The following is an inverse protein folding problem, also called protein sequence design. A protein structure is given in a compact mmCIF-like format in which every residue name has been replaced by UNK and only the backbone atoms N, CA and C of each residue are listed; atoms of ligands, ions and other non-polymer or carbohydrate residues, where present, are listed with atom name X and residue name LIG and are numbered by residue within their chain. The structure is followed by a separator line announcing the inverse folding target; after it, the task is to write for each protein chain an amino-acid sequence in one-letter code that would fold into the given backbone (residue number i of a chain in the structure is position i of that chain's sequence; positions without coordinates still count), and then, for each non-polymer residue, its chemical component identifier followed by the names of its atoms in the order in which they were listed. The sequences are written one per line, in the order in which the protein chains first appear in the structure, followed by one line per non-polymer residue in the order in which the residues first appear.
data_IF_073355283921
#
_entry.id   IF_073355283921
#
_cell.length_a   1.000
_cell.length_b   1.000
_cell.length_c   1.000
_cell.angle_alpha   90.00
_cell.angle_beta   90.00
_cell.angle_gamma   90.00
#
_symmetry.space_group_name_H-M   'P 1'
#
loop_
_entity.id
_entity.type
_entity.pdbx_description
1 polymer ?
#
# COMPACT_ATOMS: atom_id res chain seq x y z
N UNK A 1 -27.35 -30.38 1.66
CA UNK A 1 -26.87 -29.32 2.19
C UNK A 1 -25.61 -28.82 2.19
N UNK A 2 -24.53 -29.65 2.36
CA UNK A 2 -23.13 -29.14 2.63
C UNK A 2 -22.29 -28.29 1.45
N UNK A 3 -22.27 -28.61 0.12
CA UNK A 3 -21.83 -28.53 -1.16
C UNK A 3 -21.80 -26.87 -1.18
N UNK A 4 -23.26 -26.53 -0.99
CA UNK A 4 -23.44 -24.99 -0.78
C UNK A 4 -22.85 -24.08 -0.04
N UNK A 5 -22.67 -24.39 1.32
CA UNK A 5 -21.97 -23.82 2.31
C UNK A 5 -20.34 -24.09 1.71
N UNK A 6 -19.98 -24.76 1.24
CA UNK A 6 -18.50 -24.64 0.74
C UNK A 6 -18.15 -24.05 -0.54
N UNK A 7 -19.16 -23.81 -1.15
CA UNK A 7 -19.05 -23.08 -2.15
C UNK A 7 -19.70 -21.13 -1.75
N UNK A 8 -20.33 -21.44 -1.48
CA UNK A 8 -20.28 -19.77 -0.41
C UNK A 8 -19.53 -19.55 0.51
N UNK A 9 -18.66 -20.24 1.32
CA UNK A 9 -17.46 -19.78 1.95
C UNK A 9 -16.40 -19.27 0.77
N UNK A 10 -16.02 -20.60 -0.19
CA UNK A 10 -14.89 -19.76 -1.10
C UNK A 10 -15.06 -18.50 -1.97
N UNK A 11 -16.51 -18.71 -2.27
CA UNK A 11 -16.67 -17.31 -2.75
C UNK A 11 -16.54 -16.05 -1.99
N UNK A 12 -17.16 -16.17 -0.92
CA UNK A 12 -16.50 -15.31 0.47
C UNK A 12 -15.17 -14.72 0.44
N UNK A 13 -14.58 -16.02 0.83
CA UNK A 13 -12.96 -15.72 0.31
C UNK A 13 -12.16 -15.03 -0.75
N UNK A 14 -13.05 -15.14 -1.91
CA UNK A 14 -12.28 -14.81 -2.97
C UNK A 14 -13.02 -13.15 -3.10
N UNK A 15 -14.34 -12.86 -2.96
CA UNK A 15 -14.68 -11.75 -2.66
C UNK A 15 -13.94 -10.65 -1.64
N UNK A 16 -13.52 -11.37 -0.36
CA UNK A 16 -12.83 -10.70 0.66
C UNK A 16 -11.71 -10.40 0.08
N UNK A 17 -11.10 -11.27 -0.56
CA UNK A 17 -9.47 -11.56 -1.18
C UNK A 17 -9.16 -10.06 -2.34
N UNK A 18 -10.40 -10.05 -3.18
CA UNK A 18 -10.65 -9.40 -3.99
C UNK A 18 -11.01 -7.60 -3.82
N UNK A 19 -11.89 -7.19 -2.57
CA UNK A 19 -12.62 -6.60 -1.71
C UNK A 19 -11.01 -5.60 -1.53
N UNK A 20 -10.15 -6.24 -0.98
CA UNK A 20 -8.95 -5.64 -0.41
C UNK A 20 -8.21 -4.94 -1.22
N UNK A 21 -7.76 -5.78 -2.51
CA UNK A 21 -7.28 -5.11 -3.65
C UNK A 21 -7.88 -4.15 -4.47
N UNK A 22 -8.97 -4.06 -4.38
CA UNK A 22 -9.81 -2.36 -4.68
C UNK A 22 -9.37 -1.25 -3.72
N UNK A 23 -9.11 -1.05 -2.95
CA UNK A 23 -8.98 0.25 -2.37
C UNK A 23 -7.71 0.50 -2.84
N UNK A 24 -7.48 1.45 -3.06
CA UNK A 24 -6.04 2.38 -3.17
C UNK A 24 -5.32 2.63 -1.59
N UNK A 25 -3.86 2.29 -1.66
CA UNK A 25 -3.75 2.27 -0.14
C UNK A 25 -2.14 4.05 -0.32
N UNK A 26 -1.71 4.02 -1.41
CA UNK A 26 -0.67 4.93 -1.20
C UNK A 26 -1.42 6.21 -1.50
N UNK A 27 -0.49 6.84 -0.52
CA UNK A 27 -0.91 8.08 0.30
C UNK A 27 -1.79 8.39 0.84
N UNK A 28 -1.58 9.79 1.99
CA UNK A 28 -1.92 9.75 2.98
C UNK A 28 -3.60 9.51 3.14
N UNK A 29 -3.87 9.12 4.60
CA UNK A 29 -5.10 8.32 4.67
C UNK A 29 -5.88 9.72 4.66
N UNK A 30 -5.83 10.51 5.14
CA UNK A 30 -6.13 12.28 5.82
C UNK A 30 -6.10 13.19 4.64
N UNK A 31 -5.28 12.94 3.58
CA UNK A 31 -5.32 13.84 2.55
C UNK A 31 -5.90 13.59 0.98
N UNK A 32 -6.35 12.91 0.54
CA UNK A 32 -6.97 12.77 -0.57
C UNK A 32 -6.79 13.03 -1.80
N UNK A 33 -6.13 14.52 -1.59
CA UNK A 33 -5.58 15.12 -2.68
C UNK A 33 -4.35 14.47 -3.45
N UNK A 34 -3.44 14.18 -2.57
CA UNK A 34 -2.43 13.26 -2.35
C UNK A 34 -2.59 11.29 -2.25
N UNK A 35 -3.48 10.64 -2.43
CA UNK A 35 -3.61 9.64 -2.56
C UNK A 35 -4.59 9.52 -4.03
N UNK A 36 -5.09 10.88 -4.47
CA UNK A 36 -5.47 10.69 -5.64
C UNK A 36 -4.04 10.97 -6.87
N UNK A 37 -3.34 11.95 -6.34
CA UNK A 37 -2.55 12.02 -7.10
C UNK A 37 -1.16 10.78 -7.38
N UNK A 38 -1.17 10.20 -6.14
CA UNK A 38 -0.09 8.75 -6.19
C UNK A 38 -1.35 7.78 -7.22
N UNK A 39 -2.27 7.86 -6.99
CA UNK A 39 -3.17 6.92 -7.67
C UNK A 39 -3.22 6.98 -9.83
N UNK A 40 -3.05 8.82 -9.98
CA UNK A 40 -2.76 9.26 -11.41
C UNK A 40 -0.88 9.10 -11.79
N UNK A 41 -0.61 9.01 -10.46
CA UNK A 41 1.11 8.83 -11.49
C UNK A 41 1.24 7.35 -11.49
N UNK A 42 0.32 6.34 -10.77
CA UNK A 42 1.09 4.99 -10.78
C UNK A 42 0.35 4.17 -12.00
N UNK A 43 -0.71 5.15 -12.65
CA UNK A 43 -1.86 3.92 -13.61
C UNK A 43 -1.03 3.36 -14.40
N UNK A 44 0.44 4.12 -15.21
CA UNK A 44 1.01 3.53 -16.33
C UNK A 44 1.78 2.07 -15.84
N UNK A 45 2.39 1.99 -14.58
CA UNK A 45 2.87 0.99 -13.70
C UNK A 45 1.96 -0.10 -13.28
N UNK A 46 2.87 -1.02 -12.73
CA UNK A 46 2.70 -1.97 -11.77
C UNK A 46 1.39 -1.99 -10.12
N UNK A 47 0.54 -0.92 -10.66
CA UNK A 47 -0.63 -0.37 -9.58
C UNK A 47 -1.16 -1.66 -8.59
N UNK A 48 -1.42 -2.42 -8.85
CA UNK A 48 -1.63 -3.48 -8.19
C UNK A 48 -0.87 -3.70 -7.03
N UNK A 49 0.77 -4.17 -7.48
CA UNK A 49 1.76 -4.28 -6.90
C UNK A 49 2.29 -3.17 -6.04
N UNK A 50 2.54 -2.06 -6.54
CA UNK A 50 2.53 -0.88 -5.90
C UNK A 50 1.89 -0.68 -4.65
N UNK A 51 -0.11 -0.62 -4.71
CA UNK A 51 -0.56 -0.70 -3.89
C UNK A 51 -0.83 -1.87 -3.16
N UNK A 52 -0.31 -2.77 -3.01
CA UNK A 52 0.16 -4.14 -2.41
C UNK A 52 1.28 -3.29 -1.22
N UNK A 53 2.41 -2.80 -1.46
CA UNK A 53 3.91 -2.15 -0.73
C UNK A 53 2.91 -1.13 0.13
N UNK A 54 2.03 -0.63 -0.62
CA UNK A 54 2.08 0.89 0.46
C UNK A 54 1.28 0.30 1.35
N UNK A 55 -0.11 -0.96 1.01
CA UNK A 55 -0.74 -1.43 2.05
C UNK A 55 0.01 -2.32 3.03
N UNK A 56 0.92 -2.33 2.84
CA UNK A 56 1.94 -3.50 3.73
C UNK A 56 2.74 -2.01 4.92
N UNK A 57 3.34 -1.43 4.07
CA UNK A 57 3.79 0.32 4.53
C UNK A 57 3.12 0.87 5.63
N UNK A 58 1.83 1.05 5.40
CA UNK A 58 0.36 1.54 6.18
C UNK A 58 0.56 0.65 7.59
N UNK A 59 0.11 -0.93 7.30
CA UNK A 59 0.10 -1.77 8.54
C UNK A 59 1.71 -1.41 9.43
N UNK A 60 2.38 -1.67 8.65
CA UNK A 60 3.86 -1.32 9.70
C UNK A 60 4.06 -0.07 10.20
N UNK A 61 3.03 1.33 9.64
CA UNK A 61 2.90 2.57 10.47
C UNK A 61 2.21 2.25 11.74
N UNK A 62 1.22 1.51 11.58
CA UNK A 62 0.25 1.22 12.53
C UNK A 62 0.90 0.65 13.55
N UNK A 63 2.24 -0.04 13.65
CA UNK A 63 2.86 -0.30 14.75
C UNK A 63 4.13 0.53 15.42
N UNK A 64 3.56 1.00 16.27
CA UNK A 64 4.11 2.13 16.76
C UNK A 64 5.74 1.64 17.79
N UNK A 65 5.87 0.33 18.01
CA UNK A 65 6.89 0.24 18.13
C UNK A 65 8.19 -0.28 16.90
N UNK A 66 7.47 -0.47 15.91
CA UNK A 66 8.56 -0.68 15.10
C UNK A 66 9.04 0.82 14.19
N UNK A 67 10.86 0.82 14.34
CA UNK A 67 10.56 2.27 13.48
C UNK A 67 10.58 2.19 12.04
N UNK A 68 10.37 3.80 11.59
CA UNK A 68 9.82 4.30 10.52
C UNK A 68 10.81 3.92 9.35
N UNK A 69 12.35 3.86 9.88
CA UNK A 69 13.26 3.31 8.71
C UNK A 69 13.54 2.13 8.36
N UNK A 70 12.82 1.17 9.52
CA UNK A 70 12.19 -0.43 8.98
C UNK A 70 11.40 -0.27 8.25
N UNK A 71 10.27 0.16 8.66
CA UNK A 71 9.19 0.59 7.93
C UNK A 71 9.14 1.00 6.21
N UNK A 72 10.10 2.17 6.06
CA UNK A 72 10.49 2.64 4.86
C UNK A 72 11.74 1.79 4.13
N UNK A 73 12.26 1.24 4.55
CA UNK A 73 13.38 0.32 3.94
C UNK A 73 12.66 -0.76 3.85
N UNK A 74 11.79 -1.48 4.29
CA UNK A 74 11.13 -2.77 3.72
C UNK A 74 9.99 -2.47 2.19
N UNK A 75 9.62 -1.18 3.10
CA UNK A 75 8.50 -0.69 1.55
C UNK A 75 9.54 -0.38 0.08
N UNK A 76 10.57 0.23 0.56
CA UNK A 76 11.79 0.32 -0.67
C UNK A 76 11.84 -0.76 -1.37
N UNK A 77 12.33 -1.76 -0.45
CA UNK A 77 12.55 -3.17 -1.06
C UNK A 77 11.38 -3.97 -1.84
N UNK A 78 10.32 -3.26 -1.11
CA UNK A 78 8.98 -3.97 -1.77
C UNK A 78 8.84 -3.50 -3.57
N UNK A 79 8.99 -2.40 -3.23
CA UNK A 79 8.89 -1.36 -4.76
C UNK A 79 9.99 -1.81 -5.38
N UNK A 80 11.04 -1.60 -4.91
CA UNK A 80 12.51 -2.31 -6.35
C UNK A 80 12.29 -3.59 -6.92
N UNK A 81 11.60 -4.93 -5.69
CA UNK A 81 11.15 -5.83 -6.28
C UNK A 81 10.10 -6.31 -7.36
N UNK A 82 9.39 -4.92 -7.88
CA UNK A 82 8.30 -5.02 -8.67
C UNK A 82 9.38 -4.75 -9.81
N UNK A 83 9.12 -6.46 -11.05
CA UNK A 83 9.67 -6.08 -12.49
C UNK A 83 8.31 -5.13 -13.52
N UNK A 84 9.25 -4.07 -13.56
CA UNK A 84 8.42 -2.93 -14.56
C UNK A 84 8.95 -2.51 -15.43
N UNK A 85 8.87 -1.03 -16.25
CA UNK A 85 9.64 -0.14 -17.18
C UNK A 85 10.54 0.63 -16.45
N UNK A 86 11.30 1.29 -17.51
CA UNK A 86 12.86 1.81 -16.50
C UNK A 86 11.61 3.43 -15.95
N UNK A 87 10.92 3.44 -16.31
CA UNK A 87 9.99 4.87 -15.86
C UNK A 87 9.25 4.77 -14.57
N UNK A 88 8.82 3.89 -14.34
CA UNK A 88 8.13 3.28 -13.28
C UNK A 88 8.93 2.96 -12.31
N UNK A 89 9.99 1.97 -12.76
CA UNK A 89 11.24 1.78 -11.44
C UNK A 89 12.21 3.12 -11.14
N UNK A 90 12.69 3.31 -12.02
CA UNK A 90 13.58 4.33 -11.25
C UNK A 90 12.73 6.16 -11.48
N UNK A 91 11.43 6.46 -11.69
CA UNK A 91 10.88 7.93 -11.19
C UNK A 91 9.96 7.46 -10.09
N UNK A 92 8.85 6.60 -10.77
CA UNK A 92 7.28 6.31 -9.55
C UNK A 92 7.86 5.14 -8.12
N UNK A 93 8.26 4.64 -8.57
CA UNK A 93 8.57 3.98 -7.77
C UNK A 93 9.87 4.48 -6.68
N UNK A 94 10.60 4.99 -6.97
CA UNK A 94 11.81 5.87 -6.45
C UNK A 94 10.74 6.85 -5.74
N UNK A 95 10.20 7.68 -6.42
CA UNK A 95 9.71 8.85 -5.77
C UNK A 95 8.86 8.23 -4.46
N UNK A 96 8.10 7.50 -4.80
CA UNK A 96 7.06 7.12 -3.50
C UNK A 96 8.09 6.37 -2.72
N UNK A 97 9.47 5.29 -2.68
CA UNK A 97 10.06 5.52 -1.66
C UNK A 97 10.70 7.05 -0.97
N UNK A 98 11.28 7.93 -1.62
CA UNK A 98 11.48 8.43 -1.27
C UNK A 98 11.07 9.71 -0.07
N UNK A 99 9.17 9.98 -0.65
CA UNK A 99 8.40 10.91 -0.11
C UNK A 99 8.05 10.32 1.41
N UNK A 100 8.14 8.85 1.44
CA UNK A 100 7.70 7.73 2.64
C UNK A 100 8.95 8.43 3.74
N UNK A 101 10.17 8.49 3.64
CA UNK A 101 11.33 8.60 4.07
C UNK A 101 11.31 10.35 4.80
N UNK A 102 10.79 11.27 3.70
CA UNK A 102 10.75 12.86 4.00
C UNK A 102 9.84 12.82 4.94
N UNK A 103 8.35 12.49 4.42
CA UNK A 103 7.19 13.04 5.09
C UNK A 103 6.55 11.72 6.35
N UNK A 104 7.33 10.25 6.36
CA UNK A 104 6.92 9.09 6.74
C UNK A 104 6.22 9.52 8.17
N UNK A 105 7.38 10.41 8.99
CA UNK A 105 7.28 10.80 10.57
C UNK A 105 6.07 11.38 10.44
N UNK A 106 5.44 12.22 10.38
CA UNK A 106 4.05 12.87 10.07
C UNK A 106 2.97 11.86 10.03
N UNK A 107 3.12 10.74 9.24
CA UNK A 107 2.01 9.69 9.42
C UNK A 107 2.28 8.87 10.22
N UNK A 108 2.90 7.98 10.34
CA UNK A 108 3.19 6.97 11.73
C UNK A 108 2.56 7.29 12.66
N UNK A 109 1.93 6.08 13.36
CA UNK A 109 1.00 5.96 14.22
C UNK A 109 -0.34 6.99 14.32
N UNK A 110 -0.50 7.42 13.28
CA UNK A 110 -1.72 8.17 12.67
C UNK A 110 -3.30 7.66 13.53
N UNK A 111 -3.42 6.08 13.80
CA UNK A 111 -4.42 5.06 13.94
C UNK A 111 -4.69 5.38 15.93
N UNK A 112 -2.99 5.28 16.68
CA UNK A 112 -2.74 6.17 17.39
C UNK A 112 -3.47 7.68 18.26
N UNK A 113 -3.80 8.38 17.18
CA UNK A 113 -3.83 9.67 17.45
C UNK A 113 -5.42 9.90 17.29
N UNK A 114 -5.47 9.21 16.43
CA UNK A 114 -7.17 9.09 15.90
C UNK A 114 -8.20 8.35 16.90
N UNK A 115 -7.39 7.62 17.70
CA UNK A 115 -8.50 6.79 18.79
C UNK A 115 -8.46 7.38 19.86
#
# INVERSE_FOLDING_TARGET
MFRIRTISFLLLLTVVHHSWTFLYHCGPTNNTFFKFLSHLLTMPCEQPQINNCCFIHDRCYDDCDTKQLECDNFFCSCLEDIQTNFFCSKIIQRLHCNISHLFGKLYKCISEKDS
#
